data_IF_673904299994
#
_entry.id   IF_673904299994
#
_cell.length_a   1.000
_cell.length_b   1.000
_cell.length_c   1.000
_cell.angle_alpha   90.00
_cell.angle_beta   90.00
_cell.angle_gamma   90.00
#
_symmetry.space_group_name_H-M   'P 1'
#
loop_
_entity.id
_entity.type
_entity.pdbx_description
1 polymer ?
#
# COMPACT_ATOMS: atom_id res chain seq x y z
N UNK A 1 -32.13 -15.94 -37.92
CA UNK A 1 -30.70 -14.77 -37.27
C UNK A 1 -29.84 -14.60 -35.95
N UNK A 2 -30.34 -15.76 -35.82
CA UNK A 2 -29.57 -15.92 -33.93
C UNK A 2 -28.41 -16.44 -33.19
N UNK A 3 -28.00 -17.47 -34.22
CA UNK A 3 -27.23 -18.18 -34.02
C UNK A 3 -25.84 -17.41 -33.71
N UNK A 4 -25.52 -16.28 -34.37
CA UNK A 4 -23.98 -15.59 -34.55
C UNK A 4 -24.43 -14.54 -33.26
N UNK A 5 -25.38 -14.45 -32.61
CA UNK A 5 -25.49 -13.61 -31.98
C UNK A 5 -25.05 -14.09 -30.11
N UNK A 6 -25.39 -15.43 -30.14
CA UNK A 6 -25.19 -16.28 -29.53
C UNK A 6 -24.05 -16.69 -28.96
N UNK A 7 -23.29 -16.76 -30.52
CA UNK A 7 -21.66 -16.96 -30.67
C UNK A 7 -20.67 -16.06 -30.40
N UNK A 8 -21.57 -14.85 -30.52
CA UNK A 8 -20.74 -13.46 -30.27
C UNK A 8 -20.54 -12.98 -28.52
N UNK A 9 -21.68 -13.23 -28.06
CA UNK A 9 -21.96 -13.01 -26.91
C UNK A 9 -20.97 -14.23 -25.75
N UNK A 10 -20.59 -15.25 -26.29
CA UNK A 10 -19.97 -16.50 -25.99
C UNK A 10 -18.64 -16.28 -25.68
N UNK A 11 -18.19 -15.95 -27.03
CA UNK A 11 -16.76 -15.08 -27.35
C UNK A 11 -16.19 -14.14 -26.00
N UNK A 12 -17.53 -13.39 -26.47
CA UNK A 12 -17.49 -12.13 -25.35
C UNK A 12 -17.00 -12.09 -24.19
N UNK A 13 -17.84 -13.14 -23.83
CA UNK A 13 -17.54 -14.03 -22.11
C UNK A 13 -16.25 -14.74 -22.12
N UNK A 14 -15.93 -15.29 -22.90
CA UNK A 14 -14.65 -16.24 -22.66
C UNK A 14 -13.34 -15.03 -23.30
N UNK A 15 -13.75 -14.08 -23.70
CA UNK A 15 -12.64 -13.09 -23.99
C UNK A 15 -12.32 -12.18 -22.85
N UNK A 16 -13.94 -11.95 -21.65
CA UNK A 16 -13.41 -11.39 -21.25
C UNK A 16 -12.06 -11.82 -20.04
N UNK A 17 -11.30 -11.16 -19.76
CA UNK A 17 -10.39 -11.98 -19.29
C UNK A 17 -10.89 -12.68 -17.87
N UNK A 18 -10.68 -13.69 -17.84
CA UNK A 18 -10.91 -14.62 -16.06
C UNK A 18 -9.86 -13.82 -15.20
N UNK A 19 -9.92 -12.55 -15.07
CA UNK A 19 -8.95 -11.71 -14.19
C UNK A 19 -9.70 -12.61 -12.81
N UNK A 20 -9.10 -13.92 -12.61
CA UNK A 20 -9.04 -13.90 -11.30
C UNK A 20 -7.40 -13.74 -11.05
N UNK A 21 -7.63 -12.34 -11.06
CA UNK A 21 -6.94 -11.14 -9.30
C UNK A 21 -6.91 -11.79 -8.14
N UNK A 22 -6.46 -13.36 -8.57
CA UNK A 22 -5.88 -12.97 -6.75
C UNK A 22 -4.75 -12.59 -6.68
N UNK A 23 -4.55 -11.19 -6.54
CA UNK A 23 -4.23 -10.51 -5.38
C UNK A 23 -4.40 -11.20 -3.99
N UNK A 24 -4.36 -12.16 -3.66
CA UNK A 24 -4.23 -11.48 -2.46
C UNK A 24 -3.43 -10.68 -2.09
N UNK A 25 -4.58 -9.60 -1.65
CA UNK A 25 -3.84 -8.17 -1.02
C UNK A 25 -3.31 -8.88 0.49
N UNK A 26 -2.16 -9.52 0.36
CA UNK A 26 -1.45 -9.35 1.90
C UNK A 26 -1.82 -7.83 2.13
N UNK A 27 -2.95 -7.74 2.44
CA UNK A 27 -2.61 -6.23 3.73
C UNK A 27 -1.87 -7.26 4.81
N UNK A 28 -0.67 -6.84 4.32
CA UNK A 28 0.22 -6.65 5.70
C UNK A 28 -0.36 -5.21 6.12
N UNK A 29 -1.48 -5.38 6.76
CA UNK A 29 -1.87 -4.77 8.22
C UNK A 29 -0.77 -4.29 9.00
N UNK A 30 -0.12 -3.18 9.27
CA UNK A 30 1.10 -2.74 10.51
C UNK A 30 0.72 -3.41 11.73
N UNK A 31 0.42 -4.86 11.44
CA UNK A 31 0.60 -5.33 13.06
C UNK A 31 1.82 -5.31 13.79
N UNK A 32 1.66 -4.00 14.13
CA UNK A 32 2.79 -3.32 15.63
C UNK A 32 3.19 -4.91 16.37
N UNK A 33 4.73 -5.36 15.54
CA UNK A 33 5.37 -6.51 15.64
C UNK A 33 5.46 -6.21 17.46
N UNK A 34 4.54 -6.96 18.23
CA UNK A 34 5.17 -6.92 19.42
C UNK A 34 5.83 -8.23 20.33
N UNK A 35 7.06 -8.23 20.51
CA UNK A 35 7.66 -9.05 20.92
C UNK A 35 7.86 -9.05 23.01
N UNK A 36 7.58 -10.39 23.56
CA UNK A 36 7.71 -10.47 24.80
C UNK A 36 8.91 -10.87 25.14
N UNK A 37 9.69 -10.04 26.17
CA UNK A 37 10.97 -10.39 26.59
C UNK A 37 11.25 -11.56 27.16
N UNK A 38 12.90 -12.09 26.97
CA UNK A 38 12.98 -13.30 27.56
C UNK A 38 12.73 -13.71 29.17
N UNK A 39 13.87 -12.96 29.64
CA UNK A 39 14.13 -12.60 31.25
C UNK A 39 13.61 -11.40 31.75
N UNK A 40 13.19 -11.35 33.21
CA UNK A 40 13.16 -10.21 34.43
C UNK A 40 13.39 -9.41 34.72
N UNK A 41 15.08 -9.36 33.76
CA UNK A 41 16.04 -8.26 33.62
C UNK A 41 15.90 -7.74 32.67
N UNK A 42 14.84 -7.73 31.79
CA UNK A 42 15.23 -7.39 30.28
C UNK A 42 14.00 -6.47 30.33
N UNK A 43 14.20 -4.97 29.72
CA UNK A 43 14.07 -3.51 29.57
C UNK A 43 13.44 -3.81 27.90
N UNK A 44 11.98 -2.75 28.14
CA UNK A 44 11.81 -2.20 26.29
C UNK A 44 12.98 -1.37 26.31
N UNK A 45 13.69 -1.62 25.32
CA UNK A 45 14.32 -0.12 25.26
C UNK A 45 13.66 0.73 23.40
N UNK A 46 14.34 1.50 23.12
CA UNK A 46 13.98 1.87 21.79
C UNK A 46 15.22 3.15 21.49
N UNK A 47 16.12 2.29 20.18
CA UNK A 47 17.23 3.12 20.12
C UNK A 47 16.74 3.79 18.79
N UNK A 48 17.25 5.10 18.68
CA UNK A 48 17.45 6.37 16.91
C UNK A 48 17.76 6.05 16.50
N UNK A 49 19.02 5.87 15.39
CA UNK A 49 19.63 5.45 14.27
C UNK A 49 19.87 6.93 13.57
N UNK A 50 21.11 7.41 13.73
CA UNK A 50 21.06 8.61 12.84
C UNK A 50 22.33 8.88 11.81
N UNK A 51 22.04 8.99 10.96
CA UNK A 51 23.04 9.02 9.95
C UNK A 51 23.80 10.44 9.41
N UNK A 52 24.78 10.85 9.81
CA UNK A 52 24.97 12.27 9.84
C UNK A 52 23.77 13.08 10.39
N UNK A 53 23.41 14.23 10.20
CA UNK A 53 22.30 15.34 10.42
C UNK A 53 20.80 14.52 10.49
N UNK A 54 20.53 13.31 9.77
CA UNK A 54 19.43 13.20 9.76
C UNK A 54 18.93 11.63 10.50
N UNK A 55 17.92 11.53 10.78
CA UNK A 55 17.37 10.09 11.50
C UNK A 55 17.21 9.53 10.33
N UNK A 56 17.59 7.65 10.56
CA UNK A 56 17.60 6.86 9.54
C UNK A 56 16.65 6.01 9.70
N UNK A 57 16.57 5.56 11.23
CA UNK A 57 15.98 4.20 11.91
C UNK A 57 15.44 4.58 13.19
N UNK A 58 14.58 3.96 13.63
CA UNK A 58 14.03 3.72 15.19
C UNK A 58 13.95 2.32 14.73
N UNK A 59 14.36 1.47 16.20
CA UNK A 59 14.62 0.26 16.41
C UNK A 59 14.04 0.62 17.70
N UNK A 60 13.42 -0.93 18.48
CA UNK A 60 12.59 -0.99 19.22
C UNK A 60 12.76 -2.21 19.74
N UNK A 61 12.84 -2.68 21.12
CA UNK A 61 13.09 -4.41 21.33
C UNK A 61 13.07 -4.38 22.61
N UNK A 62 13.76 -5.50 23.13
CA UNK A 62 14.18 -5.81 24.78
C UNK A 62 15.40 -5.95 24.49
N UNK A 63 16.35 -5.72 25.82
CA UNK A 63 17.69 -5.83 26.29
C UNK A 63 18.07 -5.74 27.71
N UNK A 64 18.35 -6.55 28.31
CA UNK A 64 19.26 -6.71 29.65
C UNK A 64 20.12 -5.34 30.10
N UNK A 65 20.31 -5.49 31.35
CA UNK A 65 21.07 -4.05 31.18
C UNK A 65 20.96 -2.79 30.39
N UNK A 66 19.64 -2.61 29.94
CA UNK A 66 19.68 -1.23 29.36
C UNK A 66 19.72 -0.11 30.02
N UNK A 67 20.92 0.81 29.69
CA UNK A 67 21.21 1.94 30.27
C UNK A 67 21.15 2.96 28.83
N UNK A 68 20.04 3.99 29.77
CA UNK A 68 19.41 5.10 28.80
C UNK A 68 20.65 5.99 28.34
N UNK A 69 20.83 6.55 27.60
CA UNK A 69 21.82 7.49 26.42
C UNK A 69 20.83 8.61 25.87
N UNK A 70 21.34 9.63 24.57
CA UNK A 70 20.86 10.11 24.46
C UNK A 70 20.01 9.63 23.10
N UNK A 71 20.64 8.76 22.71
CA UNK A 71 19.83 8.14 21.45
C UNK A 71 18.98 6.64 21.50
N UNK A 72 19.19 6.26 23.26
CA UNK A 72 18.35 4.96 23.39
C UNK A 72 17.75 5.24 25.02
N UNK A 73 16.41 5.07 24.70
CA UNK A 73 15.86 4.99 25.89
C UNK A 73 14.93 3.74 26.68
N UNK A 74 15.37 3.36 27.65
CA UNK A 74 14.74 2.09 28.41
C UNK A 74 13.45 2.73 29.60
N UNK A 75 12.51 1.46 29.42
CA UNK A 75 11.83 1.37 30.06
C UNK A 75 10.68 -0.04 30.60
N UNK A 76 10.63 0.17 31.81
CA UNK A 76 10.19 -1.22 32.48
C UNK A 76 8.75 -1.75 32.08
N UNK A 77 7.97 -1.06 32.10
CA UNK A 77 6.68 -1.31 31.83
C UNK A 77 6.15 -2.41 30.52
N UNK A 78 5.04 -2.93 30.35
CA UNK A 78 4.60 -3.51 29.54
C UNK A 78 4.05 -2.68 28.14
N UNK A 79 4.99 -2.64 27.28
CA UNK A 79 4.64 -2.02 25.91
C UNK A 79 4.82 -0.46 26.28
N UNK A 80 5.88 0.13 26.86
CA UNK A 80 6.28 1.73 27.37
C UNK A 80 6.47 2.56 26.10
N UNK A 81 7.12 1.22 25.11
CA UNK A 81 8.07 1.67 24.09
C UNK A 81 6.84 2.26 22.73
N UNK A 82 5.71 1.89 22.76
CA UNK A 82 4.92 2.09 22.01
C UNK A 82 4.81 3.10 21.29
N UNK A 83 5.45 4.54 21.89
CA UNK A 83 4.69 5.52 21.30
C UNK A 83 5.14 5.93 19.99
N UNK A 84 4.40 6.44 19.21
CA UNK A 84 5.04 6.61 17.79
C UNK A 84 6.10 8.08 18.17
N UNK A 85 7.09 7.75 17.97
CA UNK A 85 8.46 8.67 18.07
C UNK A 85 7.86 10.04 16.81
N UNK A 86 7.33 11.12 17.17
CA UNK A 86 7.68 12.30 16.40
C UNK A 86 8.68 12.33 15.76
N UNK A 87 9.65 11.80 14.67
CA UNK A 87 10.32 12.06 14.12
C UNK A 87 10.06 13.02 13.51
N UNK A 88 10.83 14.27 14.00
CA UNK A 88 10.74 15.78 12.91
C UNK A 88 10.97 14.65 11.60
N UNK A 89 10.11 14.85 10.61
CA UNK A 89 9.71 14.02 9.43
C UNK A 89 10.58 14.56 8.88
N UNK A 90 11.86 13.74 8.60
CA UNK A 90 13.37 14.51 7.78
C UNK A 90 12.58 14.23 6.19
N UNK A 91 12.14 15.33 5.87
CA UNK A 91 11.47 16.12 4.37
C UNK A 91 11.90 14.95 3.61
N UNK A 92 10.68 14.33 3.44
CA UNK A 92 11.03 12.75 1.95
C UNK A 92 11.84 13.65 1.08
N UNK A 93 12.73 13.41 0.36
CA UNK A 93 13.10 13.82 -0.47
C UNK A 93 12.48 13.87 -1.44
N UNK A 94 11.71 15.16 -1.78
CA UNK A 94 10.49 15.64 -2.81
C UNK A 94 10.39 14.47 -3.82
N UNK A 95 9.65 13.11 -3.76
CA UNK A 95 9.89 12.67 -4.90
C UNK A 95 9.74 14.12 -6.40
N UNK A 96 10.25 14.09 -7.01
CA UNK A 96 10.60 15.24 -8.04
C UNK A 96 9.01 14.37 -8.46
N UNK A 97 8.48 15.97 -8.26
CA UNK A 97 6.89 16.00 -9.14
C UNK A 97 7.23 16.16 -10.54
N UNK A 98 7.28 14.92 -11.21
CA UNK A 98 7.00 15.00 -12.41
C UNK A 98 6.20 15.06 -12.92
N UNK A 99 5.70 16.22 -13.49
CA UNK A 99 4.73 16.32 -13.77
C UNK A 99 3.33 15.36 -13.96
N UNK A 100 2.75 15.04 -13.71
CA UNK A 100 1.81 14.12 -13.51
C UNK A 100 0.63 14.62 -14.22
N UNK A 101 1.02 14.19 -16.20
CA UNK A 101 -0.11 14.04 -16.65
C UNK A 101 -0.53 12.87 -16.20
N UNK A 102 -1.84 13.00 -15.80
CA UNK A 102 -2.92 12.60 -15.47
C UNK A 102 -3.27 11.14 -16.53
N UNK A 103 -2.28 10.23 -16.85
CA UNK A 103 -2.75 9.51 -18.06
C UNK A 103 -3.80 9.36 -17.72
N UNK A 104 -5.12 9.68 -18.33
CA UNK A 104 -6.22 9.15 -18.18
C UNK A 104 -6.32 7.42 -18.20
N UNK A 105 -6.59 6.53 -17.64
CA UNK A 105 -6.66 5.43 -18.01
C UNK A 105 -7.49 4.58 -19.17
N UNK A 106 -6.41 4.29 -19.57
CA UNK A 106 -6.89 3.37 -21.30
C UNK A 106 -8.29 2.98 -21.41
N UNK A 107 -8.71 2.38 -20.32
CA UNK A 107 -9.65 1.54 -20.57
C UNK A 107 -11.15 2.91 -19.83
N UNK A 108 -11.39 4.12 -19.44
CA UNK A 108 -12.03 4.81 -20.13
C UNK A 108 -12.55 5.35 -21.40
N UNK A 109 -10.80 5.49 -22.25
CA UNK A 109 -11.37 6.01 -23.67
C UNK A 109 -11.72 4.78 -24.45
N UNK A 110 -11.60 3.42 -24.03
CA UNK A 110 -12.06 1.98 -24.52
C UNK A 110 -13.95 2.40 -24.37
N UNK A 111 -14.26 2.32 -23.06
CA UNK A 111 -15.64 2.47 -22.67
C UNK A 111 -16.52 3.88 -23.14
N UNK A 112 -15.77 4.92 -23.81
CA UNK A 112 -16.35 6.31 -23.94
C UNK A 112 -16.47 5.85 -25.66
N UNK A 113 -15.37 5.29 -26.12
CA UNK A 113 -15.65 4.78 -28.00
C UNK A 113 -16.56 3.41 -27.89
N UNK A 114 -16.81 2.64 -27.15
CA UNK A 114 -17.82 1.80 -27.17
C UNK A 114 -19.86 2.03 -26.93
N UNK A 115 -19.14 3.11 -26.11
CA UNK A 115 -21.04 3.92 -25.79
C UNK A 115 -21.06 4.34 -27.13
N UNK A 116 -20.47 5.43 -27.72
CA UNK A 116 -20.28 5.88 -28.73
C UNK A 116 -21.18 5.33 -30.03
N UNK A 117 -20.20 4.43 -30.17
CA UNK A 117 -20.67 3.36 -31.28
C UNK A 117 -21.99 2.64 -31.45
N UNK A 118 -22.28 2.32 -29.91
CA UNK A 118 -23.61 1.87 -29.46
C UNK A 118 -24.28 2.60 -29.92
N UNK A 119 -24.44 4.01 -29.56
CA UNK A 119 -25.34 5.06 -29.47
C UNK A 119 -25.32 5.45 -31.26
N UNK A 120 -24.35 5.35 -32.14
CA UNK A 120 -24.46 5.56 -33.54
C UNK A 120 -25.45 3.96 -34.74
N UNK A 121 -25.12 3.30 -33.51
CA UNK A 121 -25.43 1.70 -33.85
C UNK A 121 -27.02 1.90 -33.97
N UNK A 122 -27.23 2.15 -32.50
CA UNK A 122 -29.05 2.31 -32.08
C UNK A 122 -29.83 3.41 -33.39
N UNK A 123 -28.81 4.63 -33.43
CA UNK A 123 -29.68 5.67 -34.05
C UNK A 123 -29.64 5.16 -35.68
N UNK A 124 -29.17 4.65 -35.95
CA UNK A 124 -28.89 4.48 -37.56
C UNK A 124 -29.91 2.90 -37.79
N UNK A 125 -30.00 2.23 -36.51
CA UNK A 125 -30.77 0.89 -36.64
C UNK A 125 -32.30 1.22 -36.25
N UNK A 126 -32.79 2.07 -35.57
CA UNK A 126 -34.24 2.40 -35.36
C UNK A 126 -34.45 3.94 -36.28
N UNK A 127 -33.68 4.29 -37.36
CA UNK A 127 -34.63 4.93 -38.38
C UNK A 127 -34.91 3.90 -39.87
#
# INVERSE_FOLDING_TARGET
MVRWRLCLVLALLLLLPARSRSKLEDDEEDEVHTITCHSVDDKCFTTIMSKGNTYEAVVRGCRSGCIGTPDTTCCELNRCNNQALALPVAIAPRAKKDKASKSFPPTVFFFVTVLLLLQTAAKVAFI
#
